data_IF_495142489048
#
_entry.id   IF_495142489048
#
_cell.length_a   1.000
_cell.length_b   1.000
_cell.length_c   1.000
_cell.angle_alpha   90.00
_cell.angle_beta   90.00
_cell.angle_gamma   90.00
#
_symmetry.space_group_name_H-M   'P 1'
#
loop_
_entity.id
_entity.type
_entity.pdbx_description
1 polymer ?
#
# COMPACT_ATOMS: atom_id res chain seq x y z
N UNK A 1 -6.46 8.02 -16.51
CA UNK A 1 -5.91 7.65 -15.81
C UNK A 1 -4.12 7.50 -16.89
N UNK A 2 -3.10 7.81 -16.14
CA UNK A 2 -1.84 7.74 -16.33
C UNK A 2 -1.71 6.15 -17.25
N UNK A 3 -0.83 5.74 -18.34
CA UNK A 3 -0.71 4.54 -19.06
C UNK A 3 0.18 3.55 -18.23
N UNK A 4 0.23 3.17 -17.26
CA UNK A 4 0.97 2.70 -16.26
C UNK A 4 0.44 1.23 -16.16
N UNK A 5 1.25 0.07 -15.65
CA UNK A 5 0.51 -1.30 -15.36
C UNK A 5 0.43 -1.38 -14.19
N UNK A 6 0.99 -0.95 -13.27
CA UNK A 6 1.18 -0.71 -11.70
C UNK A 6 -0.30 -1.27 -11.18
N UNK A 7 -0.59 -1.25 -9.74
CA UNK A 7 -2.23 -1.26 -9.33
C UNK A 7 -1.88 -0.31 -7.70
N UNK A 8 -3.12 -0.34 -7.76
CA UNK A 8 -3.52 0.54 -6.06
C UNK A 8 -3.40 -0.56 -5.37
N UNK A 9 -2.80 -0.59 -4.21
CA UNK A 9 -2.86 -1.12 -2.99
C UNK A 9 -2.89 -0.41 -1.55
N UNK A 10 -3.39 -0.97 -0.46
CA UNK A 10 -3.15 -0.57 0.71
C UNK A 10 -3.83 0.70 0.92
N UNK A 11 -3.57 1.20 2.87
CA UNK A 11 -4.43 1.78 3.59
C UNK A 11 -4.83 3.35 2.93
N UNK A 12 -4.84 3.63 1.64
CA UNK A 12 -5.51 4.12 0.84
C UNK A 12 -6.97 4.29 0.83
N UNK A 13 -7.03 2.64 0.66
CA UNK A 13 -8.63 2.90 0.84
C UNK A 13 -9.37 3.35 1.72
N UNK A 14 -8.90 2.66 3.08
CA UNK A 14 -9.62 2.78 3.75
C UNK A 14 -9.64 4.06 4.60
N UNK A 15 -8.76 5.39 3.40
CA UNK A 15 -9.41 6.78 4.10
C UNK A 15 -10.54 7.18 3.09
N UNK A 16 -10.64 6.58 1.68
CA UNK A 16 -11.48 6.78 0.56
C UNK A 16 -13.26 6.47 1.15
N UNK A 17 -12.74 5.23 1.11
CA UNK A 17 -14.20 4.10 1.71
C UNK A 17 -14.97 5.54 2.68
N UNK A 18 -13.56 5.39 3.93
CA UNK A 18 -14.37 6.81 4.92
C UNK A 18 -14.59 7.98 4.97
N UNK A 19 -14.63 8.68 3.95
CA UNK A 19 -14.62 9.71 3.13
C UNK A 19 -13.60 10.89 4.06
N UNK A 20 -12.43 10.26 4.23
CA UNK A 20 -11.30 11.10 4.59
C UNK A 20 -10.48 11.39 3.53
N UNK A 21 -9.33 12.36 3.48
CA UNK A 21 -8.74 13.09 2.57
C UNK A 21 -7.22 11.88 2.57
N UNK A 22 -6.98 11.44 1.20
CA UNK A 22 -6.06 10.56 1.08
C UNK A 22 -4.93 11.33 0.43
N UNK A 23 -3.77 11.49 1.53
CA UNK A 23 -2.32 12.06 0.83
C UNK A 23 -1.35 11.54 -0.09
N UNK A 24 -1.14 10.29 0.24
CA UNK A 24 -0.70 9.43 -1.05
C UNK A 24 -1.48 8.09 -1.13
N UNK A 25 -1.05 7.66 -2.69
CA UNK A 25 -1.45 6.58 -3.34
C UNK A 25 -0.31 5.46 -3.23
N UNK A 26 -0.36 4.65 -3.00
CA UNK A 26 0.68 3.77 -3.09
C UNK A 26 0.07 2.88 -4.65
N UNK A 27 1.13 2.83 -5.49
CA UNK A 27 0.95 2.38 -6.89
C UNK A 27 1.85 0.96 -6.57
N UNK A 28 2.08 -0.32 -6.76
CA UNK A 28 2.66 -1.49 -6.74
C UNK A 28 2.80 -2.01 -8.19
N UNK A 29 3.43 -2.49 -8.41
CA UNK A 29 4.36 -3.82 -9.75
C UNK A 29 4.73 -4.74 -9.43
N UNK A 30 3.91 -5.58 -10.55
CA UNK A 30 4.40 -6.88 -10.73
C UNK A 30 5.74 -7.33 -11.02
N UNK A 31 6.47 -6.24 -11.84
CA UNK A 31 8.10 -6.48 -11.95
C UNK A 31 8.67 -5.24 -12.37
N UNK A 32 9.84 -4.73 -11.96
CA UNK A 32 10.72 -4.00 -12.00
C UNK A 32 10.77 -3.23 -13.62
N UNK A 33 10.19 -4.19 -14.22
CA UNK A 33 10.63 -3.21 -15.74
C UNK A 33 9.10 -2.60 -15.70
N UNK A 34 8.02 -2.70 -15.05
CA UNK A 34 6.97 -2.26 -15.63
C UNK A 34 7.01 -0.66 -14.54
N UNK A 35 7.32 -1.09 -13.36
CA UNK A 35 8.02 0.06 -12.49
C UNK A 35 8.88 1.19 -13.14
N UNK A 36 9.76 0.50 -13.89
CA UNK A 36 11.08 1.65 -14.67
C UNK A 36 10.17 1.97 -15.43
N UNK A 37 9.04 1.81 -16.51
CA UNK A 37 8.18 1.97 -17.71
C UNK A 37 7.39 3.25 -17.14
N UNK A 38 6.64 2.99 -15.78
CA UNK A 38 6.08 4.11 -14.76
C UNK A 38 6.74 5.24 -14.67
N UNK A 39 8.50 5.06 -14.06
CA UNK A 39 9.19 6.49 -13.76
C UNK A 39 9.27 6.98 -14.95
N UNK A 40 9.52 6.24 -16.07
CA UNK A 40 9.91 6.67 -16.86
C UNK A 40 8.78 7.79 -17.70
N UNK A 41 7.69 7.16 -18.42
CA UNK A 41 6.40 7.58 -18.29
C UNK A 41 6.58 9.01 -17.50
N UNK A 42 6.02 8.76 -15.92
CA UNK A 42 6.23 10.51 -15.01
C UNK A 42 6.81 11.14 -15.22
N UNK A 43 8.35 10.82 -15.86
CA UNK A 43 9.27 12.02 -16.62
C UNK A 43 9.21 12.52 -17.48
N UNK A 44 8.35 11.97 -18.41
CA UNK A 44 8.23 11.98 -20.16
C UNK A 44 7.62 13.32 -20.25
N UNK A 45 8.15 14.28 -21.43
CA UNK A 45 7.55 15.52 -21.31
C UNK A 45 5.84 15.73 -21.05
N UNK A 46 5.47 14.52 -22.20
CA UNK A 46 4.12 14.88 -21.88
C UNK A 46 3.02 15.31 -20.85
N UNK A 47 3.27 14.52 -19.69
CA UNK A 47 2.82 14.35 -18.02
C UNK A 47 3.44 15.01 -17.29
N UNK A 48 4.67 15.60 -17.56
CA UNK A 48 5.27 17.27 -17.23
C UNK A 48 5.20 18.31 -17.73
N UNK A 49 4.55 18.34 -19.06
CA UNK A 49 3.36 19.70 -19.72
C UNK A 49 2.10 19.37 -19.24
N UNK A 50 1.29 18.34 -18.86
CA UNK A 50 0.28 18.45 -17.58
C UNK A 50 0.59 18.39 -16.63
N UNK A 51 1.82 18.65 -15.96
CA UNK A 51 1.94 19.58 -14.36
C UNK A 51 2.39 18.30 -13.51
N UNK A 52 2.45 17.03 -13.92
CA UNK A 52 3.63 16.31 -12.92
C UNK A 52 4.92 16.51 -12.88
N UNK A 53 5.00 16.36 -11.83
CA UNK A 53 6.60 16.48 -11.15
C UNK A 53 7.05 15.34 -10.16
N UNK A 54 8.36 15.58 -10.45
CA UNK A 54 9.14 14.63 -9.48
C UNK A 54 9.31 15.20 -8.09
N UNK A 55 8.62 14.83 -7.12
CA UNK A 55 8.77 14.77 -5.63
C UNK A 55 9.87 14.52 -4.77
N UNK A 56 10.13 13.22 -4.51
CA UNK A 56 11.36 12.43 -3.87
C UNK A 56 11.48 11.07 -4.75
N UNK A 57 12.78 9.86 -4.47
CA UNK A 57 12.89 9.01 -4.57
C UNK A 57 13.76 8.07 -3.34
N UNK A 58 13.64 7.21 -2.68
CA UNK A 58 14.69 6.60 -1.94
C UNK A 58 14.61 5.26 -2.23
N UNK A 59 15.08 3.96 -1.38
CA UNK A 59 15.11 2.93 -1.51
C UNK A 59 13.74 2.31 -1.77
N UNK A 60 12.81 2.88 -1.09
CA UNK A 60 12.03 1.84 -1.33
C UNK A 60 10.66 2.69 -2.13
N UNK A 61 10.54 3.85 -2.59
CA UNK A 61 9.78 4.55 -3.56
C UNK A 61 9.77 5.31 -4.53
N UNK A 62 9.38 6.24 -5.49
CA UNK A 62 9.75 6.81 -6.22
C UNK A 62 8.35 7.77 -6.64
N UNK A 63 8.51 8.89 -5.92
CA UNK A 63 6.85 9.81 -5.62
C UNK A 63 6.88 11.09 -6.89
N UNK A 64 6.08 11.03 -6.70
CA UNK A 64 4.86 12.24 -8.09
C UNK A 64 3.96 12.86 -7.50
N UNK A 65 3.96 14.04 -7.61
CA UNK A 65 2.73 15.11 -7.43
C UNK A 65 2.29 16.06 -8.62
N UNK A 66 0.79 15.87 -8.76
CA UNK A 66 0.67 16.92 -9.70
C UNK A 66 0.28 18.64 -9.27
N UNK A 67 0.70 19.27 -9.77
CA UNK A 67 0.87 20.68 -9.92
C UNK A 67 -0.68 20.81 -9.56
N UNK A 68 -1.17 21.90 -7.95
CA UNK A 68 -2.32 21.78 -7.44
C UNK A 68 -2.63 20.99 -6.62
N UNK A 69 -1.94 19.92 -6.65
CA UNK A 69 -2.98 18.14 -6.11
C UNK A 69 -2.30 18.26 -4.54
N UNK A 70 -3.36 17.99 -3.79
CA UNK A 70 -2.50 17.57 -2.36
C UNK A 70 -2.13 16.60 -2.27
N UNK A 71 -2.46 15.51 -2.76
CA UNK A 71 -2.33 14.04 -3.08
C UNK A 71 -1.42 14.25 -4.18
N UNK A 72 -0.25 12.96 -3.69
CA UNK A 72 1.13 12.61 -4.24
C UNK A 72 0.69 11.01 -4.99
N UNK A 73 1.45 10.51 -6.10
CA UNK A 73 1.53 9.14 -5.76
C UNK A 73 2.55 8.39 -5.54
N UNK A 74 2.90 7.28 -4.93
CA UNK A 74 3.88 6.36 -4.69
C UNK A 74 4.33 5.35 -5.56
N UNK A 75 5.29 5.63 -6.51
CA UNK A 75 5.49 4.26 -7.17
C UNK A 75 6.75 3.18 -6.07
N UNK A 76 5.82 2.17 -5.95
CA UNK A 76 6.76 0.96 -4.91
C UNK A 76 8.16 0.61 -5.61
N UNK A 77 8.72 0.46 -5.26
CA UNK A 77 9.88 -0.41 -6.04
C UNK A 77 11.04 -1.73 -4.69
N UNK A 78 10.37 -1.39 -3.44
CA UNK A 78 10.98 -2.37 -2.79
C UNK A 78 10.47 -3.65 -2.38
N UNK A 79 8.88 -4.07 -3.14
CA UNK A 79 8.36 -5.10 -3.33
C UNK A 79 7.48 -5.31 -4.70
N UNK A 80 7.95 -6.14 -5.41
CA UNK A 80 6.92 -6.46 -6.62
C UNK A 80 6.37 -7.68 -6.68
N UNK A 81 4.86 -8.09 -7.27
CA UNK A 81 4.42 -8.97 -6.92
C UNK A 81 2.99 -8.72 -7.37
N UNK A 82 2.42 -10.06 -7.90
CA UNK A 82 0.77 -10.13 -7.95
C UNK A 82 -0.31 -8.98 -6.97
N UNK A 83 -1.50 -8.52 -7.07
CA UNK A 83 -2.21 -7.96 -6.25
C UNK A 83 -2.07 -9.01 -5.00
N UNK A 84 -2.60 -10.27 -5.26
CA UNK A 84 -2.43 -11.21 -4.01
C UNK A 84 -1.18 -11.59 -3.32
N UNK A 85 -0.28 -11.32 -4.23
CA UNK A 85 1.07 -11.31 -3.22
C UNK A 85 1.50 -10.22 -2.29
N UNK A 86 0.85 -8.97 -2.51
CA UNK A 86 1.26 -7.87 -1.80
C UNK A 86 0.72 -7.45 -1.21
N UNK A 87 -1.14 -7.92 -1.21
CA UNK A 87 -1.92 -8.24 -0.09
C UNK A 87 -1.80 -8.95 0.94
N UNK A 88 -0.64 -9.65 0.94
CA UNK A 88 -0.51 -10.97 2.01
C UNK A 88 0.70 -10.51 2.68
N UNK A 89 2.00 -9.66 1.73
CA UNK A 89 2.85 -8.87 2.75
C UNK A 89 2.02 -7.93 3.79
N UNK A 90 1.05 -7.22 3.65
CA UNK A 90 0.17 -6.11 4.75
C UNK A 90 0.12 -6.99 5.92
N UNK A 91 0.08 -5.93 7.25
CA UNK A 91 -0.10 -6.16 8.47
C UNK A 91 -1.08 -6.86 8.77
N UNK A 92 -2.14 -5.66 8.82
CA UNK A 92 -3.86 -5.46 8.79
C UNK A 92 -4.75 -5.59 8.09
N UNK A 93 -5.81 -6.67 7.97
CA UNK A 93 -7.13 -6.77 7.15
C UNK A 93 -7.55 -5.21 6.94
N UNK A 94 -7.59 -3.94 7.23
CA UNK A 94 -8.17 -3.01 7.11
C UNK A 94 -7.09 -2.21 5.89
N UNK A 95 -5.69 -2.62 5.69
CA UNK A 95 -5.27 -2.75 4.89
C UNK A 95 -4.65 -3.50 3.45
N UNK A 96 -5.31 -4.37 3.54
CA UNK A 96 -5.56 -5.28 2.36
C UNK A 96 -6.61 -5.55 1.57
N UNK A 97 -6.52 -4.12 0.58
CA UNK A 97 -7.74 -3.66 -0.37
C UNK A 97 -6.35 -3.38 -2.05
N UNK A 98 -6.82 -3.94 -2.93
CA UNK A 98 -6.00 -3.35 -4.36
C UNK A 98 -6.99 -3.30 -5.50
N UNK A 99 -6.66 -2.24 -6.35
CA UNK A 99 -7.66 -2.00 -7.13
C UNK A 99 -6.54 -1.99 -8.71
N UNK A 100 -7.00 -3.03 -9.70
CA UNK A 100 -5.84 -3.77 -10.19
C UNK A 100 -6.67 -3.96 -11.77
N UNK A 101 -6.27 -3.44 -12.90
CA UNK A 101 -6.36 -4.08 -14.55
C UNK A 101 -6.32 -5.64 -14.42
N UNK A 102 -7.40 -6.78 -15.00
CA UNK A 102 -7.32 -7.86 -15.08
C UNK A 102 -7.89 -8.41 -16.52
N UNK A 103 -6.89 -8.61 -17.08
CA UNK A 103 -6.99 -8.87 -18.63
C UNK A 103 -8.40 -10.62 -18.34
N UNK A 104 -9.15 -10.24 -19.08
CA UNK A 104 -10.01 -11.00 -19.12
C UNK A 104 -10.89 -11.79 -20.46
N UNK A 105 -10.74 -12.97 -20.93
CA UNK A 105 -11.12 -13.73 -21.98
C UNK A 105 -12.67 -13.82 -21.70
N UNK A 106 -13.00 -13.24 -23.22
CA UNK A 106 -14.93 -13.16 -23.05
C UNK A 106 -14.88 -13.17 -24.81
N UNK A 107 -15.77 -14.17 -24.89
CA UNK A 107 -16.06 -14.63 -26.18
C UNK A 107 -14.87 -14.38 -27.34
N UNK A 108 -13.47 -15.44 -27.05
CA UNK A 108 -12.52 -14.90 -27.71
C UNK A 108 -11.55 -13.63 -27.98
N UNK A 109 -12.30 -12.48 -27.52
CA UNK A 109 -11.40 -11.57 -27.35
C UNK A 109 -11.28 -10.78 -25.76
N UNK A 110 -9.81 -10.35 -25.93
CA UNK A 110 -8.80 -10.20 -24.87
C UNK A 110 -9.91 -8.89 -24.32
N UNK A 111 -10.38 -8.35 -23.27
CA UNK A 111 -10.92 -7.36 -22.55
C UNK A 111 -10.16 -7.16 -21.49
N UNK A 112 -9.85 -5.79 -20.50
CA UNK A 112 -9.83 -5.30 -19.65
C UNK A 112 -10.61 -4.91 -18.57
N UNK A 113 -10.49 -5.24 -17.61
CA UNK A 113 -11.94 -5.09 -16.36
C UNK A 113 -11.13 -4.55 -15.16
N UNK A 114 -11.66 -3.78 -14.85
CA UNK A 114 -11.24 -3.30 -13.04
C UNK A 114 -11.63 -4.13 -12.51
N UNK A 115 -10.85 -4.50 -11.50
CA UNK A 115 -11.02 -5.77 -9.98
C UNK A 115 -10.56 -5.22 -8.84
N UNK A 116 -11.10 -5.17 -8.04
CA UNK A 116 -11.27 -5.32 -6.14
C UNK A 116 -10.84 -6.13 -5.84
N UNK A 117 -9.97 -6.54 -5.28
CA UNK A 117 -9.75 -7.44 -4.38
C UNK A 117 -9.24 -7.12 -3.04
N UNK A 118 -9.94 -7.98 -1.76
CA UNK A 118 -9.65 -7.39 -0.54
C UNK A 118 -9.52 -8.81 0.29
N UNK A 119 -9.17 -8.38 1.51
CA UNK A 119 -9.23 -9.51 2.73
C UNK A 119 -10.85 -9.81 2.95
N UNK A 120 -11.76 -10.77 3.06
CA UNK A 120 -12.97 -11.16 3.07
C UNK A 120 -13.34 -10.31 4.45
N UNK A 121 -12.60 -10.29 5.93
CA UNK A 121 -13.07 -9.42 6.75
C UNK A 121 -13.09 -7.27 6.76
N UNK A 122 -12.84 -7.16 5.43
CA UNK A 122 -11.99 -5.59 5.37
C UNK A 122 -13.32 -4.77 5.57
N UNK A 123 -14.52 -5.28 5.41
CA UNK A 123 -15.52 -3.91 5.61
C UNK A 123 -15.92 -4.11 6.96
N UNK A 124 -16.12 -5.06 7.50
CA UNK A 124 -16.64 -5.63 8.96
C UNK A 124 -15.10 -4.93 9.90
N UNK A 125 -13.91 -5.07 9.74
CA UNK A 125 -12.92 -4.37 10.13
C UNK A 125 -12.73 -3.07 10.30
N UNK A 126 -13.15 -2.74 8.64
CA UNK A 126 -12.86 -1.00 8.46
C UNK A 126 -13.99 -0.60 9.11
N UNK A 127 -15.49 -0.88 9.07
CA UNK A 127 -16.55 -0.30 10.14
C UNK A 127 -16.52 -0.51 11.85
N UNK A 128 -15.62 -1.43 11.87
CA UNK A 128 -15.97 -1.43 13.49
C UNK A 128 -14.67 -0.79 14.36
N UNK A 129 -13.85 0.17 13.16
CA UNK A 129 -12.82 0.46 13.49
C UNK A 129 -11.53 -0.73 14.14
N UNK A 130 -11.95 -2.00 13.70
CA UNK A 130 -10.95 -3.04 14.30
C UNK A 130 -9.74 -3.62 13.46
N UNK A 131 -8.87 -2.62 14.71
CA UNK A 131 -7.41 -3.93 14.00
C UNK A 131 -6.77 -4.98 14.24
N UNK A 132 -6.96 -5.95 12.97
CA UNK A 132 -6.84 -7.37 13.37
C UNK A 132 -5.63 -7.61 11.92
N UNK A 133 -4.97 -8.56 12.28
CA UNK A 133 -3.44 -8.86 11.81
C UNK A 133 -3.92 -10.84 11.56
N UNK A 134 -3.20 -10.96 10.74
CA UNK A 134 -3.34 -12.31 10.28
C UNK A 134 -1.99 -13.23 10.73
N UNK A 135 -2.03 -13.97 10.59
CA UNK A 135 -1.15 -15.13 10.87
C UNK A 135 0.78 -14.89 10.81
N UNK A 136 0.90 -14.29 9.37
CA UNK A 136 1.86 -13.97 9.33
C UNK A 136 2.29 -12.72 9.53
N UNK A 137 3.27 -12.43 10.64
CA UNK A 137 4.19 -10.92 10.96
C UNK A 137 5.48 -10.76 10.42
N UNK A 138 5.69 -10.93 9.31
CA UNK A 138 7.46 -10.44 8.84
C UNK A 138 8.03 -9.41 9.68
N UNK A 139 7.16 -7.92 10.36
CA UNK A 139 7.99 -7.38 10.81
C UNK A 139 7.40 -6.71 11.72
N UNK A 140 7.07 -7.76 13.30
CA UNK A 140 6.63 -7.64 14.55
C UNK A 140 7.10 -6.30 14.70
N UNK A 141 7.88 -5.98 15.08
CA UNK A 141 8.19 -4.19 15.65
C UNK A 141 7.71 -3.19 15.06
N UNK A 142 7.82 -3.03 13.31
CA UNK A 142 7.26 -2.09 12.60
C UNK A 142 5.84 -2.53 12.28
N UNK A 143 5.10 -3.40 12.81
CA UNK A 143 3.66 -3.66 13.07
C UNK A 143 3.49 -2.94 14.04
N UNK A 144 4.11 -3.33 14.95
CA UNK A 144 3.66 -2.67 16.61
C UNK A 144 3.68 -1.04 16.40
N UNK A 145 4.83 -0.60 16.06
CA UNK A 145 4.55 0.85 15.36
C UNK A 145 3.66 1.69 14.96
N UNK A 146 3.02 0.89 13.65
CA UNK A 146 1.55 0.88 13.15
C UNK A 146 0.58 1.05 13.57
N UNK A 147 0.37 0.54 14.66
CA UNK A 147 -0.91 0.17 15.76
C UNK A 147 -0.88 1.20 16.69
N UNK A 148 0.41 2.60 16.69
CA UNK A 148 -0.29 3.75 17.44
C UNK A 148 -0.70 4.84 16.42
N UNK A 149 -0.37 4.40 15.27
CA UNK A 149 -1.08 5.22 14.53
C UNK A 149 -2.45 5.16 13.99
N UNK A 150 -2.68 3.66 14.05
CA UNK A 150 -4.12 3.56 13.81
C UNK A 150 -4.94 3.38 14.70
N UNK A 151 -3.99 3.73 16.40
CA UNK A 151 -4.91 3.90 17.22
C UNK A 151 -5.52 5.45 17.25
N UNK A 152 -4.72 6.51 16.54
CA UNK A 152 -5.09 7.87 16.19
C UNK A 152 -6.03 8.12 15.50
N UNK A 153 -6.10 7.33 14.50
CA UNK A 153 -7.86 7.04 13.86
C UNK A 153 -8.67 6.12 14.37
N UNK A 154 -8.95 6.06 15.40
CA UNK A 154 -9.40 5.39 16.65
C UNK A 154 -9.85 3.73 16.30
N UNK A 155 -8.58 3.03 15.80
CA UNK A 155 -8.64 1.69 15.39
C UNK A 155 -8.40 1.31 16.78
N UNK A 156 -9.12 -0.33 16.91
CA UNK A 156 -8.71 -0.85 18.45
C UNK A 156 -7.88 -2.37 18.16
N UNK A 157 -7.01 -3.19 18.96
CA UNK A 157 -6.79 -4.45 18.77
C UNK A 157 -8.02 -5.32 19.22
N UNK A 158 -8.31 -6.05 19.01
CA UNK A 158 -8.80 -6.83 19.96
C UNK A 158 -7.73 -8.30 20.43
N UNK A 159 -8.25 -8.58 21.47
CA UNK A 159 -7.35 -9.39 22.18
C UNK A 159 -6.46 -10.80 21.92
N UNK A 160 -7.08 -11.10 20.61
CA UNK A 160 -6.52 -11.90 20.17
C UNK A 160 -5.43 -11.58 18.90
N UNK A 161 -5.48 -10.31 18.53
CA UNK A 161 -4.51 -9.26 17.98
C UNK A 161 -3.46 -9.35 18.64
N UNK A 162 -3.63 -8.68 19.97
CA UNK A 162 -2.45 -8.27 20.81
C UNK A 162 -1.88 -9.48 21.10
N UNK A 163 -2.35 -10.81 21.26
CA UNK A 163 -1.67 -12.09 21.85
C UNK A 163 -0.45 -12.17 20.80
N UNK A 164 -0.96 -12.50 19.33
CA UNK A 164 -0.86 -12.75 18.20
C UNK A 164 1.11 -11.69 17.74
N UNK A 165 0.74 -10.60 17.87
CA UNK A 165 1.35 -9.51 18.06
C UNK A 165 2.89 -9.64 19.05
N UNK A 166 1.91 -9.55 20.50
CA UNK A 166 2.95 -9.98 21.79
C UNK A 166 4.04 -11.21 21.25
N UNK A 167 3.73 -12.32 20.68
CA UNK A 167 4.00 -13.33 20.55
C UNK A 167 5.33 -13.52 19.36
N UNK A 168 4.89 -12.70 18.45
CA UNK A 168 5.99 -12.49 17.31
C UNK A 168 7.13 -11.57 17.94
N UNK A 169 6.53 -10.28 18.47
CA UNK A 169 7.83 -9.47 19.30
C UNK A 169 8.30 -10.06 20.40
N UNK A 170 8.07 -11.05 20.47
CA UNK A 170 9.04 -11.86 21.78
C UNK A 170 9.98 -13.06 21.29
N UNK A 171 9.52 -13.39 19.86
CA UNK A 171 9.91 -14.35 18.51
C UNK A 171 11.13 -13.47 17.97
N UNK A 172 10.99 -12.32 17.96
CA UNK A 172 12.00 -11.51 17.15
C UNK A 172 13.07 -11.38 17.96
N UNK A 173 14.13 -11.77 17.72
CA UNK A 173 15.92 -10.40 17.94
C UNK A 173 15.66 -9.40 16.98
N UNK A 174 15.96 -8.17 18.43
CA UNK A 174 16.00 -6.91 17.32
C UNK A 174 17.11 -6.87 16.45
N UNK A 175 17.30 -6.66 15.28
CA UNK A 175 18.06 -6.22 14.52
C UNK A 175 17.83 -4.90 14.22
N UNK A 176 19.11 -4.09 14.25
CA UNK A 176 18.72 -2.71 13.79
C UNK A 176 18.17 -2.36 12.57
N UNK A 177 18.14 -3.59 11.67
CA UNK A 177 17.49 -3.41 10.08
C UNK A 177 16.11 -3.96 9.96
N UNK A 178 15.60 -4.18 11.76
CA UNK A 178 14.02 -5.30 11.29
C UNK A 178 13.15 -3.53 11.99
N UNK A 179 13.69 -2.57 12.06
CA UNK A 179 13.20 -1.71 13.10
C UNK A 179 12.72 -0.72 12.62
N UNK A 180 12.35 -1.02 10.27
CA UNK A 180 11.83 -0.21 9.56
C UNK A 180 11.71 -0.85 8.22
N UNK A 181 9.88 -1.02 8.11
CA UNK A 181 9.27 -0.97 6.60
C UNK A 181 9.27 0.60 6.28
N UNK A 182 9.79 1.56 7.04
CA UNK A 182 9.34 3.14 6.70
C UNK A 182 10.20 4.06 7.49
N UNK A 183 11.24 4.00 7.76
CA UNK A 183 12.22 5.13 8.48
C UNK A 183 13.40 5.33 7.35
N UNK A 184 12.88 6.13 6.55
CA UNK A 184 13.96 7.33 6.08
C UNK A 184 12.98 8.48 5.63
N UNK A 185 12.17 9.17 6.74
CA UNK A 185 10.80 10.06 6.32
C UNK A 185 10.43 10.49 7.97
N UNK A 186 11.51 11.26 8.98
CA UNK A 186 11.38 12.24 9.50
C UNK A 186 9.98 12.11 10.66
N UNK A 187 10.49 11.90 11.76
CA UNK A 187 10.35 12.89 13.11
C UNK A 187 11.88 12.76 13.77
N UNK A 188 12.51 14.21 13.67
CA UNK A 188 12.51 15.23 14.42
C UNK A 188 12.23 16.41 13.54
#
# INVERSE_FOLDING_TARGET
MVKHKGFIAGGCFKNILSGERVKDIDVFFENEVDFLEAVDLFNSDDLVKEGWKFKYRNEKVCAFQKEGEKTWIELIQSEFGTPEEILRSFDFTVAKMAYFKKEVESEGRSKVEYTILHHPNFFEHLHMKRLVIDENIPFPISTWERTYRYAKYGYKMCRETKKKLLDAIRNTTPSENDLSMYNVGGWD
#
